data_IF_463794475225
#
_entry.id   IF_463794475225
#
_cell.length_a   1.000
_cell.length_b   1.000
_cell.length_c   1.000
_cell.angle_alpha   90.00
_cell.angle_beta   90.00
_cell.angle_gamma   90.00
#
_symmetry.space_group_name_H-M   'P 1'
#
loop_
_entity.id
_entity.type
_entity.pdbx_description
1 polymer ?
#
# COMPACT_ATOMS: atom_id res chain seq x y z
N UNK A 1 -11.22 38.39 -50.32
CA UNK A 1 -11.16 39.42 -50.53
C UNK A 1 -12.25 40.42 -49.60
N UNK A 2 -11.83 41.71 -48.99
CA UNK A 2 -12.37 42.48 -48.17
C UNK A 2 -13.90 41.69 -47.39
N UNK A 3 -13.81 41.80 -46.22
CA UNK A 3 -14.13 42.55 -44.93
C UNK A 3 -15.38 43.23 -44.63
N UNK A 4 -15.70 43.48 -43.44
CA UNK A 4 -15.53 44.75 -42.40
C UNK A 4 -17.15 44.05 -41.49
N UNK A 5 -16.11 44.68 -40.54
CA UNK A 5 -16.80 44.08 -38.75
C UNK A 5 -17.69 44.71 -38.72
N UNK A 6 -19.25 44.29 -37.89
CA UNK A 6 -19.56 45.62 -36.93
C UNK A 6 -20.05 44.49 -35.71
N UNK A 7 -19.73 44.56 -34.40
CA UNK A 7 -20.30 44.23 -33.42
C UNK A 7 -21.66 44.78 -32.72
N UNK A 8 -22.29 43.96 -32.64
CA UNK A 8 -23.70 45.08 -31.62
C UNK A 8 -22.98 44.63 -29.98
N UNK A 9 -22.91 45.93 -29.28
CA UNK A 9 -22.74 45.67 -28.15
C UNK A 9 -24.00 45.78 -27.42
N UNK A 10 -24.81 45.01 -26.68
CA UNK A 10 -25.77 45.39 -25.67
C UNK A 10 -25.31 46.29 -24.39
N UNK A 11 -25.72 47.18 -24.52
CA UNK A 11 -25.69 48.61 -23.22
C UNK A 11 -27.33 47.91 -22.32
N UNK A 12 -27.50 47.23 -21.23
CA UNK A 12 -28.46 47.99 -20.79
C UNK A 12 -27.68 48.04 -18.83
N UNK A 13 -27.87 49.07 -18.47
CA UNK A 13 -27.79 49.36 -16.97
C UNK A 13 -29.17 49.25 -16.23
N UNK A 14 -29.28 48.69 -15.60
CA UNK A 14 -30.17 49.13 -14.35
C UNK A 14 -29.64 48.26 -12.66
N UNK A 15 -29.64 48.99 -11.69
CA UNK A 15 -29.27 48.84 -10.44
C UNK A 15 -30.41 48.58 -9.24
N UNK A 16 -30.89 47.47 -8.64
CA UNK A 16 -31.12 47.41 -7.19
C UNK A 16 -32.87 47.25 -7.03
N UNK A 17 -33.33 46.29 -7.19
CA UNK A 17 -34.91 46.05 -6.30
C UNK A 17 -34.59 45.36 -5.49
N UNK A 18 -35.26 45.86 -4.31
CA UNK A 18 -35.28 44.52 -2.85
C UNK A 18 -35.23 43.12 -2.84
N UNK A 19 -34.41 42.83 -1.65
CA UNK A 19 -35.04 42.79 -0.29
C UNK A 19 -35.89 41.00 0.10
N UNK A 20 -35.36 40.85 1.20
CA UNK A 20 -35.57 39.87 2.08
C UNK A 20 -36.35 38.05 1.95
N UNK A 21 -36.07 37.27 2.46
CA UNK A 21 -35.20 37.46 3.79
C UNK A 21 -34.59 36.26 4.62
N UNK A 22 -34.36 36.57 5.88
CA UNK A 22 -33.87 35.33 6.59
C UNK A 22 -34.57 34.78 7.72
N UNK A 23 -33.69 33.99 8.24
CA UNK A 23 -34.40 33.26 9.52
C UNK A 23 -35.93 32.78 9.92
N UNK A 24 -36.00 31.56 10.40
CA UNK A 24 -36.81 31.23 11.13
C UNK A 24 -36.57 30.15 12.09
N UNK A 25 -36.03 30.08 13.21
CA UNK A 25 -35.36 28.98 14.37
C UNK A 25 -36.66 30.17 15.82
N UNK A 26 -36.66 29.23 16.41
CA UNK A 26 -37.59 29.23 17.80
C UNK A 26 -38.73 29.23 18.40
N UNK A 27 -38.89 28.48 19.23
CA UNK A 27 -39.79 28.48 20.50
C UNK A 27 -41.49 27.62 20.29
N UNK A 28 -41.65 26.61 20.38
CA UNK A 28 -42.70 26.08 20.85
C UNK A 28 -42.28 24.66 22.22
N UNK A 29 -42.33 24.06 23.58
CA UNK A 29 -43.02 25.13 24.69
C UNK A 29 -42.43 23.75 25.49
N UNK A 30 -42.34 24.75 27.01
CA UNK A 30 -42.42 24.02 28.36
C UNK A 30 -43.31 23.16 28.43
N UNK A 31 -42.96 22.27 29.50
CA UNK A 31 -43.62 21.68 30.64
C UNK A 31 -42.95 21.01 31.19
N UNK A 32 -43.15 20.74 32.94
CA UNK A 32 -41.76 20.01 33.81
C UNK A 32 -42.50 18.73 34.33
N UNK A 33 -41.63 18.48 34.58
CA UNK A 33 -41.27 17.17 35.78
C UNK A 33 -41.85 15.70 35.89
N UNK A 34 -41.43 14.48 36.48
CA UNK A 34 -40.76 14.99 38.37
C UNK A 34 -39.06 13.72 37.82
N UNK A 35 -38.65 14.52 39.29
CA UNK A 35 -37.32 13.70 39.93
C UNK A 35 -38.16 12.27 40.40
N UNK A 36 -36.80 11.45 40.32
CA UNK A 36 -36.49 10.37 41.10
C UNK A 36 -35.23 9.78 40.62
N UNK A 37 -34.23 9.89 41.03
CA UNK A 37 -33.05 9.19 42.11
C UNK A 37 -33.39 7.57 42.08
N UNK A 38 -31.88 7.75 41.56
CA UNK A 38 -30.72 6.90 42.30
C UNK A 38 -29.33 7.24 42.19
N UNK A 39 -28.94 7.74 43.01
CA UNK A 39 -27.69 7.92 43.31
C UNK A 39 -26.22 6.99 43.47
N UNK A 40 -25.62 6.66 42.51
CA UNK A 40 -24.30 5.97 42.63
C UNK A 40 -23.09 6.01 42.11
N UNK A 41 -22.33 7.36 42.86
CA UNK A 41 -20.71 7.65 42.36
C UNK A 41 -20.38 7.66 40.77
N UNK A 42 -19.89 8.35 40.73
CA UNK A 42 -19.06 8.36 39.59
C UNK A 42 -18.23 10.24 39.94
N UNK A 43 -16.52 10.18 40.79
CA UNK A 43 -16.31 11.36 40.52
C UNK A 43 -15.88 12.20 38.95
N UNK A 44 -15.45 13.50 39.18
CA UNK A 44 -15.34 14.50 37.91
C UNK A 44 -13.62 13.75 37.10
N UNK A 45 -13.40 12.60 36.71
CA UNK A 45 -12.15 12.01 36.26
C UNK A 45 -12.60 11.86 34.81
N UNK A 46 -13.44 12.11 34.08
CA UNK A 46 -14.06 11.67 32.60
C UNK A 46 -12.74 11.78 31.55
N UNK A 47 -11.68 10.87 31.40
CA UNK A 47 -10.44 10.98 30.23
C UNK A 47 -10.32 9.30 30.37
N UNK A 48 -11.23 8.48 30.21
CA UNK A 48 -10.87 6.95 29.28
C UNK A 48 -10.74 7.35 27.85
N UNK A 49 -9.25 7.54 27.63
CA UNK A 49 -8.80 7.27 26.33
C UNK A 49 -8.66 5.96 25.74
N UNK A 50 -9.65 5.59 25.12
CA UNK A 50 -10.05 4.79 24.78
C UNK A 50 -8.83 4.33 23.34
N UNK A 51 -7.71 3.84 23.47
CA UNK A 51 -6.96 4.13 22.25
C UNK A 51 -7.07 1.89 22.16
N UNK A 52 -8.12 2.58 21.15
CA UNK A 52 -8.30 0.87 20.36
C UNK A 52 -6.83 0.88 19.70
N UNK A 53 -6.43 -0.04 20.40
CA UNK A 53 -5.53 -0.70 19.65
C UNK A 53 -5.76 -0.94 18.24
N UNK A 54 -4.64 -0.17 17.09
CA UNK A 54 -4.51 -0.32 15.67
C UNK A 54 -3.61 -1.35 15.48
N UNK A 55 -3.78 -2.42 15.96
CA UNK A 55 -2.87 -3.53 15.46
C UNK A 55 -3.07 -3.48 14.03
N UNK A 56 -2.40 -3.07 13.46
CA UNK A 56 -2.36 -3.30 12.59
C UNK A 56 -2.05 -4.29 11.71
N UNK A 57 -2.79 -5.42 11.67
CA UNK A 57 -1.80 -7.02 11.66
C UNK A 57 -1.20 -7.13 9.81
N UNK A 58 0.10 -6.85 9.87
CA UNK A 58 0.37 -6.60 8.93
C UNK A 58 -0.03 -7.76 7.99
N UNK A 59 0.18 -7.21 6.45
CA UNK A 59 -0.93 -7.58 5.49
C UNK A 59 -0.19 -9.24 5.31
N UNK A 60 -1.77 -9.87 4.81
CA UNK A 60 -1.58 -11.26 4.41
C UNK A 60 -0.76 -10.97 2.88
N UNK A 61 -0.54 -12.30 2.45
CA UNK A 61 0.20 -12.91 0.89
C UNK A 61 -0.87 -12.76 0.20
N UNK A 62 -0.71 -12.07 -0.89
CA UNK A 62 -1.68 -12.29 -1.70
C UNK A 62 -1.15 -13.34 -2.92
N UNK A 63 -2.32 -14.30 -3.64
CA UNK A 63 -1.56 -14.46 -4.74
C UNK A 63 -3.09 -14.47 -6.13
N UNK A 64 -2.52 -14.75 -6.88
CA UNK A 64 -3.11 -14.35 -8.43
C UNK A 64 -3.17 -16.32 -8.75
N UNK A 65 -3.96 -16.96 -8.81
CA UNK A 65 -4.00 -18.52 -9.30
C UNK A 65 -4.55 -18.57 -10.85
N UNK A 66 -4.10 -18.00 -11.50
CA UNK A 66 -4.17 -17.64 -12.99
C UNK A 66 -3.10 -17.89 -13.74
N UNK A 67 -3.60 -18.58 -15.04
CA UNK A 67 -2.78 -18.20 -15.88
C UNK A 67 -2.25 -17.05 -17.14
N UNK A 68 -1.38 -16.78 -17.38
CA UNK A 68 -0.96 -15.76 -18.06
C UNK A 68 0.62 -15.30 -18.68
N UNK A 69 0.60 -14.11 -19.20
CA UNK A 69 2.09 -13.60 -19.53
C UNK A 69 2.23 -12.99 -18.07
N UNK A 70 3.74 -12.61 -18.06
CA UNK A 70 4.06 -11.94 -16.79
C UNK A 70 3.34 -10.81 -16.42
N UNK A 71 3.31 -9.55 -17.92
CA UNK A 71 2.48 -9.08 -17.72
C UNK A 71 1.47 -8.36 -17.11
N UNK A 72 0.57 -9.46 -17.75
CA UNK A 72 -0.57 -9.59 -17.38
C UNK A 72 -0.88 -10.18 -15.90
N UNK A 73 -0.36 -11.06 -15.27
CA UNK A 73 -0.01 -11.42 -14.18
C UNK A 73 0.35 -10.58 -13.07
N UNK A 74 1.38 -9.33 -13.43
CA UNK A 74 1.46 -8.40 -12.84
C UNK A 74 0.48 -7.37 -12.72
N UNK A 75 -0.13 -6.94 -13.43
CA UNK A 75 -1.18 -6.15 -14.05
C UNK A 75 -2.26 -6.22 -12.98
N UNK A 76 -2.92 -7.83 -13.01
CA UNK A 76 -3.56 -8.34 -12.17
C UNK A 76 -3.38 -7.92 -10.66
N UNK A 77 -2.37 -8.53 -10.28
CA UNK A 77 -1.79 -8.13 -8.62
C UNK A 77 -1.64 -6.57 -8.74
N UNK A 78 -1.52 -5.78 -9.15
CA UNK A 78 -1.33 -4.57 -8.79
C UNK A 78 -2.91 -3.49 -9.05
N UNK A 79 -3.88 -4.36 -9.70
CA UNK A 79 -5.23 -3.87 -9.90
C UNK A 79 -5.83 -4.64 -8.66
N UNK A 80 -5.37 -5.38 -7.89
CA UNK A 80 -6.04 -6.75 -6.76
C UNK A 80 -5.60 -5.58 -6.16
N UNK A 81 -4.57 -5.29 -5.47
CA UNK A 81 -4.02 -4.29 -4.34
C UNK A 81 -4.29 -2.92 -4.67
N UNK A 82 -4.62 -2.21 -5.61
CA UNK A 82 -5.02 -0.79 -6.01
C UNK A 82 -3.59 -0.17 -5.78
N UNK A 83 -2.58 -0.39 -6.43
CA UNK A 83 -1.97 -0.07 -6.94
C UNK A 83 -1.28 0.70 -8.42
N UNK A 84 -0.53 2.01 -8.36
CA UNK A 84 -0.35 2.78 -9.51
C UNK A 84 0.93 2.96 -9.62
N UNK A 85 1.79 3.10 -11.08
CA UNK A 85 3.38 3.25 -11.05
C UNK A 85 3.71 4.14 -9.76
N UNK A 86 4.73 4.56 -9.86
CA UNK A 86 5.34 5.90 -9.61
C UNK A 86 5.21 6.97 -10.33
N UNK A 87 4.86 8.03 -9.41
CA UNK A 87 4.87 9.72 -10.62
C UNK A 87 6.10 9.70 -11.43
N UNK A 88 5.78 10.23 -12.34
CA UNK A 88 6.55 10.42 -13.70
C UNK A 88 7.39 11.43 -13.48
N UNK A 89 7.34 12.42 -12.59
CA UNK A 89 8.52 12.90 -12.16
C UNK A 89 9.32 12.49 -10.87
N UNK A 90 9.00 11.16 -10.55
CA UNK A 90 9.51 10.44 -9.74
C UNK A 90 10.31 9.43 -10.07
N UNK A 91 11.74 9.24 -10.75
CA UNK A 91 12.80 8.61 -11.05
C UNK A 91 13.01 7.61 -10.62
N UNK A 92 12.86 8.28 -9.30
CA UNK A 92 14.07 7.02 -7.66
C UNK A 92 13.80 7.86 -6.65
N UNK A 93 13.10 7.09 -5.37
CA UNK A 93 12.68 7.38 -4.45
C UNK A 93 12.50 6.65 -3.26
N UNK A 94 12.77 6.73 -1.86
CA UNK A 94 12.89 5.85 -0.53
C UNK A 94 11.51 5.66 -0.27
N UNK A 95 11.04 4.01 -0.03
CA UNK A 95 10.05 2.98 0.36
C UNK A 95 9.60 4.08 1.03
N UNK A 96 9.69 4.81 2.05
CA UNK A 96 9.17 5.57 3.49
C UNK A 96 8.54 7.01 2.61
N UNK A 97 9.62 7.33 1.62
CA UNK A 97 8.76 8.44 0.67
C UNK A 97 8.04 8.70 -0.35
N UNK A 98 7.97 7.17 -0.50
CA UNK A 98 7.12 6.85 -1.81
C UNK A 98 5.58 7.25 -1.40
N UNK A 99 5.02 7.40 -2.33
CA UNK A 99 3.31 7.70 -2.12
C UNK A 99 2.61 6.55 -1.44
N UNK A 100 1.54 6.38 -0.93
CA UNK A 100 0.59 5.32 -0.78
C UNK A 100 -0.23 5.25 -1.98
N UNK A 101 -0.30 3.57 -2.13
CA UNK A 101 -1.45 3.32 -2.92
C UNK A 101 -0.19 2.95 -4.60
N UNK A 102 1.37 2.79 -4.66
CA UNK A 102 2.11 3.15 -5.88
C UNK A 102 2.61 1.72 -5.64
N UNK A 103 3.40 1.21 -6.90
CA UNK A 103 4.43 0.56 -6.94
C UNK A 103 5.60 0.86 -7.63
N UNK A 104 6.81 0.30 -7.66
CA UNK A 104 8.31 0.49 -8.02
C UNK A 104 8.81 -0.62 -7.67
N UNK A 105 10.28 -0.42 -8.44
CA UNK A 105 11.33 -1.31 -8.56
C UNK A 105 12.17 -1.60 -7.78
N UNK A 106 13.01 -2.56 -7.29
CA UNK A 106 14.38 -2.67 -6.78
C UNK A 106 14.79 -3.98 -7.68
N UNK A 107 16.63 -3.59 -7.90
CA UNK A 107 17.35 -4.54 -7.80
C UNK A 107 17.64 -5.53 -6.68
N UNK A 108 18.06 -6.50 -6.81
CA UNK A 108 18.16 -7.59 -5.88
C UNK A 108 18.64 -7.43 -5.09
N UNK A 109 20.34 -7.32 -5.33
CA UNK A 109 21.34 -6.73 -4.78
C UNK A 109 20.80 -5.71 -3.68
N UNK A 110 19.89 -4.42 -3.87
CA UNK A 110 19.73 -3.58 -3.17
C UNK A 110 18.78 -4.52 -1.69
N UNK A 111 17.57 -4.96 -2.41
CA UNK A 111 16.90 -6.03 -1.58
C UNK A 111 17.49 -6.96 -1.13
N UNK A 112 18.37 -7.22 -0.83
CA UNK A 112 19.18 -8.44 -0.15
C UNK A 112 19.77 -7.32 0.67
N UNK A 113 20.80 -6.53 0.25
CA UNK A 113 21.25 -6.10 1.55
C UNK A 113 20.39 -5.50 2.28
N UNK A 114 19.11 -4.59 2.11
CA UNK A 114 18.35 -3.97 3.13
C UNK A 114 17.43 -4.99 3.90
N UNK A 115 17.08 -6.48 3.70
CA UNK A 115 16.71 -7.69 4.59
C UNK A 115 17.65 -8.12 4.98
N UNK A 116 19.01 -8.05 4.92
CA UNK A 116 19.99 -9.05 5.61
C UNK A 116 20.56 -8.04 6.49
N UNK A 117 20.69 -6.47 6.21
CA UNK A 117 20.89 -5.82 7.85
C UNK A 117 19.42 -5.17 8.19
N UNK A 118 18.79 -5.35 8.06
CA UNK A 118 17.29 -4.68 8.63
C UNK A 118 17.17 -3.44 8.54
N UNK A 119 17.36 -3.07 6.91
CA UNK A 119 17.22 -1.67 6.63
C UNK A 119 16.52 -0.91 6.61
N UNK A 120 15.91 0.06 7.53
CA UNK A 120 14.39 0.56 7.81
C UNK A 120 13.73 0.98 6.32
N UNK A 121 14.16 1.28 5.23
CA UNK A 121 14.07 1.96 3.91
C UNK A 121 14.31 1.09 2.66
N UNK A 122 13.79 0.94 1.64
CA UNK A 122 14.27 0.09 0.43
C UNK A 122 14.61 1.39 -0.69
N UNK A 123 15.07 1.57 -1.56
CA UNK A 123 15.32 2.38 -2.89
C UNK A 123 14.28 1.27 -3.70
N UNK A 124 13.74 2.45 -4.18
CA UNK A 124 12.55 2.41 -5.21
C UNK A 124 12.79 2.71 -6.28
N UNK A 125 13.16 2.56 -7.27
CA UNK A 125 12.75 2.98 -9.04
C UNK A 125 11.59 2.73 -10.06
N UNK A 126 11.07 3.81 -10.16
CA UNK A 126 10.23 4.07 -11.20
C UNK A 126 9.73 2.75 -12.47
N UNK A 127 11.01 2.54 -12.74
CA UNK A 127 10.95 1.72 -14.05
C UNK A 127 12.06 0.62 -13.44
N UNK A 128 11.45 -0.30 -14.13
CA UNK A 128 12.35 -1.64 -13.30
C UNK A 128 13.94 -1.78 -14.58
N UNK A 129 14.67 -1.25 -13.44
CA UNK A 129 16.27 -1.08 -13.99
C UNK A 129 16.68 -2.11 -14.46
N UNK A 130 16.08 -3.87 -14.54
CA UNK A 130 16.67 -5.00 -14.63
C UNK A 130 15.61 -5.94 -15.35
N UNK A 131 15.67 -7.21 -15.94
CA UNK A 131 14.58 -7.74 -16.65
C UNK A 131 14.60 -9.12 -15.19
N UNK A 132 15.22 -8.66 -14.04
CA UNK A 132 14.85 -9.56 -12.75
C UNK A 132 15.30 -8.72 -11.83
N UNK A 133 14.70 -7.58 -11.81
CA UNK A 133 14.30 -6.57 -10.45
C UNK A 133 12.82 -7.01 -9.99
N UNK A 134 13.23 -7.04 -8.93
CA UNK A 134 11.90 -6.91 -7.72
C UNK A 134 10.76 -6.14 -7.85
N UNK A 135 9.72 -5.95 -7.76
CA UNK A 135 8.22 -5.09 -7.67
C UNK A 135 7.67 -4.85 -6.13
N UNK A 136 8.01 -3.92 -6.04
CA UNK A 136 7.85 -3.26 -4.65
C UNK A 136 6.29 -2.33 -4.24
N UNK A 137 5.21 -3.32 -3.34
CA UNK A 137 3.54 -2.23 -4.10
C UNK A 137 3.68 -1.73 -2.04
N UNK A 138 3.68 -0.18 -2.24
CA UNK A 138 3.55 0.58 -1.28
C UNK A 138 1.86 0.65 -1.25
N UNK A 139 0.96 -0.11 -0.13
CA UNK A 139 -0.59 -0.31 0.01
C UNK A 139 -0.73 1.20 0.51
N UNK A 140 -2.27 1.47 0.50
CA UNK A 140 -3.15 2.89 1.05
C UNK A 140 -2.87 2.84 2.05
N UNK A 141 -2.61 1.48 2.99
CA UNK A 141 -2.26 1.61 4.73
C UNK A 141 -0.57 2.37 4.55
N UNK A 142 0.31 1.98 4.00
CA UNK A 142 1.62 2.29 3.71
C UNK A 142 2.22 1.27 3.88
N UNK A 143 1.55 0.23 4.43
CA UNK A 143 2.49 -1.60 4.24
C UNK A 143 3.19 -1.87 3.13
N UNK A 144 4.16 -2.17 3.18
CA UNK A 144 4.98 -2.89 1.95
C UNK A 144 4.61 -4.45 1.13
N UNK A 145 4.40 -5.13 0.13
CA UNK A 145 4.80 -5.90 -0.20
C UNK A 145 5.94 -5.76 -1.03
N UNK A 146 6.39 -7.31 -1.53
CA UNK A 146 7.51 -7.52 -2.70
C UNK A 146 6.76 -8.59 -3.64
N UNK A 147 6.60 -8.16 -4.67
CA UNK A 147 6.44 -9.21 -5.67
C UNK A 147 7.37 -10.24 -6.38
N UNK A 148 6.94 -11.07 -6.61
CA UNK A 148 7.50 -12.54 -7.04
C UNK A 148 6.76 -13.49 -7.49
N UNK A 149 7.78 -14.66 -7.90
CA UNK A 149 6.95 -16.10 -8.85
C UNK A 149 7.22 -17.02 -7.49
N UNK A 150 6.64 -18.20 -7.45
CA UNK A 150 6.81 -18.96 -6.17
C UNK A 150 6.33 -20.65 -7.19
N UNK A 151 6.91 -21.62 -6.65
CA UNK A 151 6.85 -22.73 -6.68
C UNK A 151 5.16 -23.45 -6.17
N UNK A 152 4.66 -24.18 -6.81
CA UNK A 152 2.91 -24.40 -5.93
C UNK A 152 3.15 -24.98 -4.96
N UNK A 153 4.21 -26.03 -4.53
CA UNK A 153 4.31 -26.65 -3.31
C UNK A 153 3.97 -25.94 -1.65
N UNK A 154 4.72 -24.40 -2.02
CA UNK A 154 4.94 -23.59 -0.93
C UNK A 154 3.43 -22.85 -1.19
N UNK A 155 2.98 -22.80 -1.43
CA UNK A 155 1.70 -21.90 -1.83
C UNK A 155 0.72 -21.77 -0.44
N UNK A 156 0.32 -23.00 -0.30
CA UNK A 156 -0.56 -23.57 0.44
C UNK A 156 0.28 -23.16 2.53
N UNK A 157 1.57 -23.05 2.22
CA UNK A 157 1.89 -23.05 3.61
C UNK A 157 2.29 -20.91 3.73
N UNK A 158 2.30 -20.84 2.60
CA UNK A 158 2.64 -19.01 2.91
C UNK A 158 0.72 -18.33 2.98
N UNK A 159 -0.21 -19.19 2.74
CA UNK A 159 -1.19 -18.77 2.99
C UNK A 159 -1.82 -18.39 4.56
N UNK A 160 -2.49 -17.39 5.15
CA UNK A 160 -2.80 -17.27 6.13
C UNK A 160 -3.10 -18.12 7.68
N UNK A 161 -4.08 -18.97 6.72
CA UNK A 161 -4.67 -19.87 7.83
C UNK A 161 -3.82 -21.06 8.06
N UNK A 162 -3.05 -21.34 7.41
CA UNK A 162 -2.31 -22.68 7.15
C UNK A 162 -0.45 -22.45 7.80
N UNK A 163 0.01 -21.18 7.81
CA UNK A 163 1.22 -20.88 7.97
C UNK A 163 1.09 -20.90 9.00
N UNK A 164 2.70 -22.13 9.19
CA UNK A 164 3.57 -22.27 10.03
C UNK A 164 4.53 -20.84 11.20
N UNK A 165 4.80 -21.34 11.97
CA UNK A 165 5.70 -20.07 12.82
C UNK A 165 6.49 -18.82 11.67
N UNK A 166 7.31 -19.88 10.62
CA UNK A 166 8.18 -19.34 9.99
C UNK A 166 8.39 -20.59 8.50
N UNK A 167 7.89 -20.39 7.63
CA UNK A 167 8.27 -20.75 6.24
C UNK A 167 9.50 -20.55 5.48
N UNK A 168 10.48 -21.30 4.96
CA UNK A 168 11.40 -21.06 3.68
C UNK A 168 10.62 -20.90 2.60
N UNK A 169 10.95 -19.38 2.01
CA UNK A 169 10.29 -19.41 0.99
C UNK A 169 11.18 -18.94 -0.12
N UNK A 170 11.46 -19.65 -1.59
CA UNK A 170 12.07 -19.19 -2.51
C UNK A 170 11.19 -18.38 -3.54
N UNK A 171 11.44 -17.28 -3.17
CA UNK A 171 10.85 -15.93 -4.54
C UNK A 171 11.95 -15.52 -5.43
N UNK A 172 11.32 -15.85 -7.06
CA UNK A 172 12.13 -15.86 -8.25
C UNK A 172 11.58 -14.53 -8.64
N UNK A 173 12.48 -13.43 -9.31
CA UNK A 173 12.18 -12.33 -10.08
C UNK A 173 11.14 -12.46 -11.18
N UNK A 174 10.81 -13.93 -11.83
CA UNK A 174 10.49 -14.16 -13.01
C UNK A 174 9.74 -15.44 -12.74
N UNK A 175 8.60 -15.28 -13.68
CA UNK A 175 8.22 -16.63 -14.04
C UNK A 175 8.97 -17.91 -14.54
N UNK A 176 8.87 -19.37 -13.86
CA UNK A 176 9.75 -20.16 -14.42
C UNK A 176 8.96 -21.22 -14.19
N UNK A 177 9.53 -22.40 -15.40
CA UNK A 177 7.94 -23.95 -14.87
C UNK A 177 8.47 -24.46 -13.58
N UNK A 178 9.50 -23.86 -12.21
CA UNK A 178 9.49 -24.46 -11.17
C UNK A 178 8.92 -23.21 -10.43
N UNK A 179 8.44 -21.82 -10.75
CA UNK A 179 7.77 -20.48 -10.13
C UNK A 179 7.01 -20.28 -11.12
N UNK A 180 5.83 -21.03 -11.32
CA UNK A 180 5.09 -20.31 -12.20
C UNK A 180 3.62 -19.22 -11.24
N UNK A 181 3.88 -19.49 -10.35
CA UNK A 181 2.52 -18.56 -9.65
C UNK A 181 2.95 -17.32 -9.30
N UNK A 182 2.47 -15.84 -9.51
CA UNK A 182 2.89 -15.18 -8.68
C UNK A 182 2.40 -14.07 -7.60
N UNK A 183 3.25 -14.23 -6.38
CA UNK A 183 2.96 -13.88 -5.22
C UNK A 183 2.89 -12.27 -4.70
N UNK A 184 2.13 -11.68 -4.04
CA UNK A 184 2.62 -10.54 -3.04
C UNK A 184 2.90 -10.96 -1.58
N UNK A 185 4.13 -10.91 -0.99
CA UNK A 185 4.42 -11.42 0.16
C UNK A 185 5.25 -10.03 1.06
N UNK A 186 4.20 -10.13 2.77
CA UNK A 186 4.83 -8.82 3.21
C UNK A 186 6.07 -8.49 3.73
N UNK A 187 6.30 -7.64 3.31
CA UNK A 187 8.23 -7.19 3.66
C UNK A 187 8.39 -7.03 5.00
N UNK A 188 7.70 -6.65 5.93
CA UNK A 188 7.74 -7.02 7.42
C UNK A 188 8.05 -8.26 7.86
N UNK A 189 7.34 -9.34 7.09
CA UNK A 189 7.32 -10.40 7.62
C UNK A 189 8.30 -11.43 6.79
N UNK A 190 9.18 -10.80 6.06
CA UNK A 190 10.28 -11.03 5.49
C UNK A 190 11.98 -10.86 6.24
N UNK A 191 12.43 -12.31 6.65
CA UNK A 191 13.88 -12.62 6.98
C UNK A 191 14.84 -12.95 5.80
N UNK A 192 15.84 -12.64 5.56
CA UNK A 192 16.53 -12.83 4.73
C UNK A 192 18.25 -13.24 5.74
N UNK A 193 19.09 -14.07 5.37
CA UNK A 193 20.20 -14.61 5.74
C UNK A 193 21.32 -14.63 4.71
N UNK A 194 20.56 -14.83 3.53
CA UNK A 194 21.49 -14.97 2.49
C UNK A 194 21.02 -13.75 1.21
N UNK A 195 22.41 -13.14 0.58
CA UNK A 195 22.35 -12.56 -0.71
C UNK A 195 21.04 -13.22 -1.80
N UNK A 196 20.44 -12.27 -2.44
CA UNK A 196 20.08 -13.15 -3.71
C UNK A 196 20.92 -13.87 -4.67
N UNK A 197 20.69 -14.83 -5.49
CA UNK A 197 21.24 -15.82 -5.99
C UNK A 197 20.31 -15.54 -7.74
N UNK A 198 21.74 -15.38 -8.92
CA UNK A 198 21.52 -15.51 -9.97
C UNK A 198 20.68 -17.24 -10.35
N UNK A 199 19.84 -17.66 -11.19
CA UNK A 199 20.26 -18.57 -11.45
C UNK A 199 21.02 -19.23 -12.33
N UNK A 200 21.54 -19.17 -13.28
CA UNK A 200 22.62 -18.43 -14.14
C UNK A 200 23.72 -17.40 -14.13
N UNK A 201 24.83 -17.99 -13.34
CA UNK A 201 25.59 -16.71 -12.98
C UNK A 201 26.23 -16.11 -14.30
N UNK A 202 26.57 -17.24 -15.50
CA UNK A 202 26.67 -16.73 -16.58
C UNK A 202 25.82 -15.39 -17.51
N UNK A 203 25.18 -15.20 -17.61
CA UNK A 203 23.82 -14.94 -17.71
C UNK A 203 23.71 -13.58 -16.96
N UNK A 204 24.09 -11.76 -17.09
CA UNK A 204 23.50 -10.80 -16.11
C UNK A 204 22.01 -11.02 -16.16
N UNK A 205 21.31 -11.10 -16.77
CA UNK A 205 19.42 -11.06 -17.18
C UNK A 205 19.22 -12.05 -16.92
N UNK A 206 19.70 -13.21 -16.33
CA UNK A 206 18.97 -14.29 -15.64
C UNK A 206 18.62 -14.36 -14.59
N UNK A 207 16.86 -14.56 -14.40
CA UNK A 207 15.97 -15.04 -13.39
C UNK A 207 17.10 -15.01 -11.73
N UNK A 208 16.48 -13.82 -10.95
CA UNK A 208 17.34 -14.24 -9.51
C UNK A 208 16.39 -14.74 -8.70
N UNK A 209 16.79 -15.36 -7.83
CA UNK A 209 15.92 -16.38 -6.81
C UNK A 209 16.36 -15.58 -5.20
N UNK A 210 15.86 -15.37 -4.01
CA UNK A 210 15.81 -15.13 -3.23
C UNK A 210 15.20 -16.02 -2.43
N UNK A 211 15.91 -16.82 -1.24
CA UNK A 211 15.47 -17.77 -0.52
C UNK A 211 15.47 -16.95 0.77
N UNK A 212 14.42 -16.82 1.51
CA UNK A 212 13.98 -16.10 2.73
C UNK A 212 13.05 -16.81 3.64
N UNK A 213 13.06 -16.11 4.76
CA UNK A 213 12.15 -17.07 5.90
C UNK A 213 10.86 -16.13 5.97
N UNK A 214 9.39 -16.13 5.22
CA UNK A 214 8.50 -15.88 5.91
C UNK A 214 7.82 -16.09 6.74
N UNK A 215 7.74 -15.13 8.09
CA UNK A 215 7.43 -15.20 9.08
C UNK A 215 5.59 -15.32 9.69
N UNK A 216 5.11 -15.88 10.81
CA UNK A 216 3.76 -15.27 10.71
C UNK A 216 3.67 -14.21 11.40
N UNK A 217 4.21 -13.52 12.26
CA UNK A 217 4.30 -12.33 12.95
C UNK A 217 5.45 -11.31 12.36
N UNK A 218 5.16 -10.36 12.30
CA UNK A 218 6.23 -9.66 12.17
C UNK A 218 7.33 -9.32 12.67
N UNK A 219 8.86 -9.10 12.36
CA UNK A 219 9.94 -8.73 13.17
C UNK A 219 10.07 -7.17 13.12
N UNK A 220 9.50 -6.56 12.62
CA UNK A 220 10.00 -5.33 12.48
C UNK A 220 8.58 -4.49 13.52
N UNK A 221 8.77 -3.42 14.19
CA UNK A 221 8.40 -2.66 15.11
C UNK A 221 7.91 -1.34 13.99
N UNK A 222 7.04 -1.50 13.88
CA UNK A 222 6.67 -0.29 13.35
C UNK A 222 6.96 1.20 13.86
N UNK A 223 7.58 2.01 13.35
CA UNK A 223 8.03 2.72 13.42
C UNK A 223 7.10 3.81 12.82
N UNK A 224 6.29 4.22 13.44
CA UNK A 224 5.10 5.17 13.36
C UNK A 224 5.72 6.83 14.21
N UNK A 225 6.38 7.56 13.09
CA UNK A 225 6.53 8.85 13.39
C UNK A 225 5.35 9.49 14.54
N UNK A 226 5.97 9.68 15.59
CA UNK A 226 5.61 11.17 16.33
C UNK A 226 6.07 12.29 15.90
N UNK A 227 5.17 12.77 15.03
CA UNK A 227 5.16 14.35 15.29
C UNK A 227 3.71 15.03 15.32
#
# INVERSE_FOLDING_TARGET
MYDVIARMMCHAPLRHVAAAGLVGVLLTGLLPAPLNAARGGTGPGGGKTEVLPVQKAAPSVVIIDAAGSEADLRRQLRSKNGVAELGASTSKTMFSQAPTGTFGFILPKFLGLALVMQSPDLVLERVSPSTSAYEVHKLADGSGLLVGFMGKDVLTQVAPSQRPKSVRIALHSNPSEKAPHIVAVPLVKLAADMMPLRTDPKNPDSPVVFEMDLQSSSTRASTQGGQ
#
